data_IF_517364128617
#
_entry.id   IF_517364128617
#
_cell.length_a   1.000
_cell.length_b   1.000
_cell.length_c   1.000
_cell.angle_alpha   90.00
_cell.angle_beta   90.00
_cell.angle_gamma   90.00
#
_symmetry.space_group_name_H-M   'P 1'
#
loop_
_entity.id
_entity.type
_entity.pdbx_description
1 polymer ?
#
# COMPACT_ATOMS: atom_id res chain seq x y z
N UNK A 1 -15.97 29.39 -1.57
CA UNK A 1 -15.30 28.33 -2.64
C UNK A 1 -15.71 27.29 -2.62
N UNK A 2 -16.62 27.19 -3.90
CA UNK A 2 -16.56 25.63 -3.85
C UNK A 2 -15.18 24.73 -4.17
N UNK A 3 -14.69 23.98 -3.57
CA UNK A 3 -13.78 22.85 -3.83
C UNK A 3 -13.59 22.32 -5.29
N UNK A 4 -12.75 22.33 -6.47
CA UNK A 4 -12.59 21.56 -7.54
C UNK A 4 -13.12 20.15 -6.80
N UNK A 5 -13.74 19.09 -8.00
CA UNK A 5 -13.81 17.72 -7.88
C UNK A 5 -12.59 17.16 -7.93
N UNK A 6 -11.94 16.47 -7.30
CA UNK A 6 -10.84 15.64 -7.01
C UNK A 6 -11.15 14.14 -7.83
N UNK A 7 -10.82 12.87 -7.79
CA UNK A 7 -10.84 11.54 -7.91
C UNK A 7 -9.31 10.68 -7.80
N UNK A 8 -9.56 10.13 -6.56
CA UNK A 8 -7.63 9.36 -6.02
C UNK A 8 -8.12 7.88 -6.85
N UNK A 9 -7.29 7.76 -7.36
CA UNK A 9 -7.20 6.06 -7.69
C UNK A 9 -6.14 5.63 -7.01
N UNK A 10 -6.84 4.43 -6.00
CA UNK A 10 -5.60 3.70 -4.89
C UNK A 10 -5.51 2.26 -6.13
N UNK A 11 -4.40 1.85 -6.13
CA UNK A 11 -3.86 0.54 -6.43
C UNK A 11 -3.28 -0.19 -5.38
N UNK A 12 -4.30 -0.82 -4.85
CA UNK A 12 -3.84 -0.95 -3.69
C UNK A 12 -3.35 -2.72 -3.38
N UNK A 13 -1.89 -2.65 -3.72
CA UNK A 13 -0.96 -4.08 -3.39
C UNK A 13 -0.53 -4.46 -2.12
N UNK A 14 -1.55 -4.02 -0.89
CA UNK A 14 -1.26 -4.73 0.09
C UNK A 14 -0.24 -4.30 1.08
N UNK A 15 0.73 -3.10 0.73
CA UNK A 15 1.90 -2.73 0.91
C UNK A 15 3.29 -2.54 -0.01
N UNK A 16 4.32 -2.32 1.17
CA UNK A 16 5.20 -2.23 0.16
C UNK A 16 5.96 -2.95 -1.24
N UNK A 17 5.20 -3.37 -1.95
CA UNK A 17 5.17 -4.43 -3.60
C UNK A 17 6.47 -3.61 -4.01
N UNK A 18 6.62 -2.69 -3.86
CA UNK A 18 8.08 -1.40 -4.76
C UNK A 18 9.16 -2.51 -4.51
N UNK A 19 9.26 -2.85 -2.60
CA UNK A 19 10.78 -3.84 -2.88
C UNK A 19 10.92 -5.19 -3.71
N UNK A 20 9.58 -5.61 -3.93
CA UNK A 20 9.84 -6.97 -4.96
C UNK A 20 11.16 -6.42 -6.53
N UNK A 21 11.02 -5.46 -6.89
CA UNK A 21 11.58 -4.49 -7.85
C UNK A 21 12.95 -4.24 -7.16
N UNK A 22 13.74 -4.38 -6.43
CA UNK A 22 14.54 -3.74 -5.77
C UNK A 22 15.77 -5.05 -5.54
N UNK A 23 16.90 -4.46 -5.60
CA UNK A 23 17.71 -6.16 -5.63
C UNK A 23 17.66 -6.44 -4.39
N UNK A 24 17.45 -6.13 -3.23
CA UNK A 24 17.04 -6.24 -1.70
C UNK A 24 16.03 -7.89 -1.70
N UNK A 25 14.96 -7.60 -2.84
CA UNK A 25 14.43 -8.42 -2.29
C UNK A 25 14.89 -10.11 -2.48
N UNK A 26 16.16 -10.03 -3.23
CA UNK A 26 17.14 -11.43 -3.55
C UNK A 26 18.38 -11.96 -2.86
N UNK A 27 18.00 -10.09 -1.74
CA UNK A 27 19.29 -10.91 -1.07
C UNK A 27 18.55 -10.84 0.43
N UNK A 28 17.61 -10.83 0.77
CA UNK A 28 17.11 -10.72 2.05
C UNK A 28 16.21 -11.82 1.98
N UNK A 29 16.52 -12.50 3.17
CA UNK A 29 15.46 -13.74 4.35
C UNK A 29 14.26 -12.61 3.98
N UNK A 30 12.99 -13.77 3.17
CA UNK A 30 11.72 -13.56 3.15
C UNK A 30 11.05 -13.27 4.36
N UNK A 31 11.38 -13.55 5.40
CA UNK A 31 10.67 -13.20 6.49
C UNK A 31 11.27 -11.90 7.11
N UNK A 32 12.36 -11.16 7.02
CA UNK A 32 12.64 -9.87 7.32
C UNK A 32 12.06 -9.01 5.92
N UNK A 33 11.92 -8.94 4.61
CA UNK A 33 11.35 -8.81 3.72
C UNK A 33 9.77 -8.67 3.54
N UNK A 34 9.31 -9.78 4.17
CA UNK A 34 7.78 -9.44 4.77
C UNK A 34 7.10 -8.14 5.79
N UNK A 35 8.39 -8.94 7.44
CA UNK A 35 8.09 -7.90 8.35
C UNK A 35 8.57 -6.39 8.12
N UNK A 36 9.56 -6.14 7.56
CA UNK A 36 10.11 -4.79 7.17
C UNK A 36 9.85 -4.09 6.30
N UNK A 37 9.76 -4.71 4.78
CA UNK A 37 10.03 -4.23 3.60
C UNK A 37 8.09 -4.15 3.13
N UNK A 38 8.03 -5.26 2.80
CA UNK A 38 6.38 -5.47 2.56
C UNK A 38 5.46 -4.98 3.19
N UNK A 39 5.50 -5.28 4.32
CA UNK A 39 4.82 -4.74 5.67
C UNK A 39 3.06 -4.87 5.24
N UNK A 40 2.57 -6.53 4.89
CA UNK A 40 1.53 -6.21 3.88
C UNK A 40 0.46 -5.75 5.12
N UNK A 41 -0.29 -5.58 4.88
CA UNK A 41 -1.87 -4.89 5.47
C UNK A 41 -3.36 -5.06 4.72
N UNK A 42 -4.08 -5.40 5.35
CA UNK A 42 -5.57 -5.94 5.08
C UNK A 42 -6.68 -5.04 5.12
N UNK A 43 -6.23 -3.56 4.85
CA UNK A 43 -7.07 -2.26 4.71
C UNK A 43 -8.36 -2.28 4.20
N UNK A 44 -9.69 -2.41 4.51
CA UNK A 44 -10.35 -2.04 4.15
C UNK A 44 -10.67 -0.54 2.98
N UNK A 45 -10.35 -0.26 1.89
CA UNK A 45 -10.05 1.02 1.43
C UNK A 45 -11.37 1.73 1.47
N UNK A 46 -12.37 0.65 0.97
CA UNK A 46 -13.51 1.41 0.93
C UNK A 46 -14.58 2.04 2.31
N UNK A 47 -14.12 0.92 3.38
CA UNK A 47 -14.49 1.11 4.91
C UNK A 47 -14.03 2.65 4.90
N UNK A 48 -12.77 2.68 4.86
CA UNK A 48 -12.22 4.24 5.02
C UNK A 48 -12.73 5.41 4.17
N UNK A 49 -13.32 5.47 2.95
CA UNK A 49 -14.13 5.95 2.13
C UNK A 49 -15.47 6.42 2.33
N UNK A 50 -15.97 5.23 3.23
CA UNK A 50 -17.22 5.31 3.73
C UNK A 50 -17.56 6.31 4.87
N UNK A 51 -16.41 6.29 6.36
CA UNK A 51 -16.00 6.84 7.33
C UNK A 51 -15.75 8.29 6.99
N UNK A 52 -15.56 9.02 5.55
CA UNK A 52 -15.33 9.82 5.62
C UNK A 52 -15.84 10.48 4.44
N UNK A 53 -16.71 10.47 3.71
CA UNK A 53 -17.70 10.71 3.31
C UNK A 53 -16.87 11.21 1.80
#
# INVERSE_FOLDING_TARGET
MLRKPVTIVVINNRGGAIFRLLPIADRTPASIMERYFYTSHDVKVAELCMAHG
#
